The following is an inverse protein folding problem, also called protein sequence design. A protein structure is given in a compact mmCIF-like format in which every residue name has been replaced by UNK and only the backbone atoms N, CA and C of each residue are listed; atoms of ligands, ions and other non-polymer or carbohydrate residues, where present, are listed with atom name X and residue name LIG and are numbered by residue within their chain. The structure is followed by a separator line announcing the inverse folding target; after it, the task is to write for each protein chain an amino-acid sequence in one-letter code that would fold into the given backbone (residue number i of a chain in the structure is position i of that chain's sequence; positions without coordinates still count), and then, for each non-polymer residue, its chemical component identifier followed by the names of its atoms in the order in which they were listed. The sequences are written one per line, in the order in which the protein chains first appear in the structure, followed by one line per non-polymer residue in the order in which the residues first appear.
data_IF_154771170248
#
_entry.id   IF_154771170248
#
_cell.length_a   1.000
_cell.length_b   1.000
_cell.length_c   1.000
_cell.angle_alpha   90.00
_cell.angle_beta   90.00
_cell.angle_gamma   90.00
#
_symmetry.space_group_name_H-M   'P 1'
#
loop_
_entity.id
_entity.type
_entity.pdbx_description
1 polymer ?
#
# COMPACT_ATOMS: atom_id res chain seq x y z
N UNK A 1 24.93 -0.29 -4.08
CA UNK A 1 24.75 1.19 -5.06
C UNK A 1 22.86 1.06 -5.15
N UNK A 2 22.30 1.99 -5.02
CA UNK A 2 21.30 2.00 -5.23
C UNK A 2 21.47 3.72 -6.00
N UNK A 3 20.46 3.57 -7.70
CA UNK A 3 20.57 4.47 -8.53
C UNK A 3 22.18 5.20 -8.46
N UNK A 4 23.06 4.07 -8.56
CA UNK A 4 24.63 4.98 -8.47
C UNK A 4 24.60 5.56 -7.55
N UNK A 5 24.03 5.47 -6.42
CA UNK A 5 24.83 6.52 -5.05
C UNK A 5 25.10 4.49 -3.99
N UNK A 6 26.10 4.76 -3.38
CA UNK A 6 26.92 3.98 -2.53
C UNK A 6 26.37 4.67 -1.44
N UNK A 7 25.75 3.46 -0.74
CA UNK A 7 25.45 3.60 0.96
C UNK A 7 26.28 2.99 1.85
N UNK A 8 26.47 3.47 2.77
CA UNK A 8 27.56 2.54 3.99
C UNK A 8 26.27 2.17 4.55
N UNK A 9 26.21 0.90 4.84
CA UNK A 9 25.12 0.53 6.30
C UNK A 9 25.52 -0.83 6.94
N UNK A 10 25.27 -0.91 8.36
CA UNK A 10 25.83 -1.85 9.11
C UNK A 10 25.31 -3.38 8.76
N UNK A 11 25.30 -4.18 8.12
CA UNK A 11 24.80 -5.33 7.83
C UNK A 11 24.27 -5.94 8.55
N UNK A 12 24.44 -5.75 10.00
CA UNK A 12 23.27 -5.96 11.55
C UNK A 12 21.93 -5.71 10.60
N UNK A 13 21.61 -4.29 10.41
CA UNK A 13 20.07 -4.37 10.19
C UNK A 13 19.73 -4.66 8.97
N UNK A 14 20.36 -4.74 8.36
CA UNK A 14 19.77 -5.63 6.90
C UNK A 14 19.07 -6.65 7.40
N UNK A 15 20.69 -8.07 8.02
CA UNK A 15 20.23 -9.53 8.37
C UNK A 15 19.51 -9.60 9.36
N UNK A 16 19.28 -8.75 10.17
CA UNK A 16 18.24 -8.99 11.44
C UNK A 16 16.85 -8.76 10.63
N UNK A 17 16.42 -7.86 10.16
CA UNK A 17 15.36 -7.55 9.79
C UNK A 17 14.91 -8.09 8.44
N UNK A 18 15.34 -8.78 7.54
CA UNK A 18 15.41 -9.39 6.33
C UNK A 18 16.07 -9.92 6.04
N UNK A 19 14.78 -11.56 5.60
CA UNK A 19 15.25 -12.64 5.39
C UNK A 19 15.93 -13.03 3.82
N UNK A 20 15.69 -11.90 3.09
CA UNK A 20 16.53 -11.34 1.84
C UNK A 20 17.57 -11.57 1.87
N UNK A 21 18.42 -10.54 3.01
CA UNK A 21 19.42 -10.16 2.80
C UNK A 21 20.49 -11.47 3.82
N UNK A 22 19.86 -11.36 4.82
CA UNK A 22 19.84 -12.90 5.40
C UNK A 22 20.11 -14.52 4.56
N UNK A 23 19.62 -14.54 3.56
CA UNK A 23 20.00 -15.67 2.65
C UNK A 23 21.30 -15.15 1.79
N UNK A 24 21.20 -13.83 1.09
CA UNK A 24 22.18 -13.41 -0.09
C UNK A 24 23.49 -13.32 0.96
N UNK A 25 23.39 -12.90 2.13
CA UNK A 25 24.51 -13.05 3.16
C UNK A 25 25.17 -14.51 3.29
N UNK A 26 24.26 -15.30 3.05
CA UNK A 26 24.67 -16.69 3.41
C UNK A 26 24.78 -17.60 2.42
N UNK A 27 24.60 -17.20 1.48
CA UNK A 27 25.81 -17.49 0.10
C UNK A 27 26.51 -18.10 0.20
N UNK A 28 27.20 -18.63 -0.73
CA UNK A 28 28.87 -19.35 -0.19
C UNK A 28 29.44 -17.84 -1.40
N UNK A 29 30.75 -17.82 -1.40
CA UNK A 29 31.36 -17.08 -2.30
C UNK A 29 31.81 -17.84 -3.67
N UNK A 30 31.94 -17.98 -4.92
CA UNK A 30 32.80 -18.35 -5.85
C UNK A 30 34.19 -18.80 -5.48
N UNK A 31 34.88 -19.81 -5.73
CA UNK A 31 36.19 -19.41 -5.59
C UNK A 31 37.26 -18.58 -6.57
N UNK A 32 38.02 -17.81 -5.85
CA UNK A 32 38.70 -16.83 -6.72
C UNK A 32 37.27 -15.54 -6.75
N UNK A 33 36.47 -15.03 -6.23
CA UNK A 33 35.75 -13.95 -5.75
C UNK A 33 35.44 -13.17 -4.69
N UNK A 34 35.51 -12.06 -4.58
CA UNK A 34 35.22 -10.98 -3.52
C UNK A 34 33.76 -11.18 -3.06
N UNK A 35 33.44 -11.58 -1.86
CA UNK A 35 31.83 -11.11 -1.61
C UNK A 35 31.51 -9.98 -2.20
N UNK A 36 30.18 -9.86 -2.42
CA UNK A 36 29.76 -8.58 -2.91
C UNK A 36 29.45 -7.56 -1.65
N UNK A 37 29.80 -6.12 -1.64
CA UNK A 37 29.04 -5.56 -0.54
C UNK A 37 29.98 -5.39 0.34
N UNK A 38 31.83 -5.59 -0.20
CA UNK A 38 32.58 -5.87 1.06
C UNK A 38 33.35 -4.55 0.71
N UNK A 39 33.51 -3.99 0.07
CA UNK A 39 34.84 -3.30 -0.84
C UNK A 39 33.35 -1.57 -1.97
N UNK A 40 33.60 -0.62 -1.87
CA UNK A 40 33.13 0.28 -2.82
C UNK A 40 33.42 -0.31 -3.90
N UNK A 41 34.16 -1.11 -4.31
CA UNK A 41 34.11 -1.48 -6.02
C UNK A 41 33.53 -2.61 -6.29
N UNK A 42 33.32 -3.46 -5.03
CA UNK A 42 32.25 -4.45 -5.56
C UNK A 42 30.84 -4.16 -4.44
N UNK A 43 29.94 -3.57 -4.99
CA UNK A 43 28.86 -3.58 -3.57
C UNK A 43 27.65 -3.91 -4.34
N UNK A 44 26.85 -4.53 -3.30
CA UNK A 44 25.41 -5.27 -3.81
C UNK A 44 24.69 -4.25 -3.91
N UNK A 45 24.16 -4.53 -5.06
CA UNK A 45 23.41 -3.84 -6.40
C UNK A 45 22.17 -4.03 -6.30
N UNK A 46 20.76 -2.95 -5.72
CA UNK A 46 19.59 -3.00 -5.48
C UNK A 46 19.52 -2.46 -6.71
N UNK A 47 18.34 -3.36 -7.64
CA UNK A 47 17.61 -3.01 -9.09
C UNK A 47 16.28 -2.49 -8.33
N UNK A 48 15.75 -1.85 -8.98
CA UNK A 48 14.13 -1.39 -9.15
C UNK A 48 13.62 -0.40 -7.88
N UNK A 49 14.91 -0.12 -6.84
CA UNK A 49 15.03 0.82 -5.52
C UNK A 49 15.48 1.79 -6.00
N UNK A 50 14.32 2.71 -5.72
CA UNK A 50 14.65 4.93 -5.84
C UNK A 50 15.46 4.80 -4.30
N UNK A 51 16.44 5.56 -4.25
CA UNK A 51 17.51 6.65 -3.55
C UNK A 51 16.71 7.02 -2.15
N UNK A 52 15.32 7.32 -3.02
CA UNK A 52 13.87 7.89 -1.27
C UNK A 52 14.19 6.89 -0.64
N UNK A 53 13.25 5.86 -1.34
CA UNK A 53 12.96 4.57 -0.79
C UNK A 53 14.04 3.58 0.32
N UNK A 54 15.41 3.79 -0.48
CA UNK A 54 16.38 3.33 0.43
C UNK A 54 17.15 4.40 1.51
N UNK A 55 16.78 5.42 1.24
CA UNK A 55 17.11 6.55 2.43
C UNK A 55 15.98 6.26 3.21
N UNK A 56 14.76 6.63 3.03
CA UNK A 56 13.62 6.23 4.15
C UNK A 56 13.81 4.39 4.60
N UNK A 57 14.13 3.69 4.64
CA UNK A 57 14.97 2.12 5.26
C UNK A 57 16.02 2.91 6.22
N UNK A 58 17.03 3.73 5.48
CA UNK A 58 18.28 4.10 6.50
C UNK A 58 17.65 4.94 7.45
N UNK A 59 17.00 5.43 7.58
CA UNK A 59 16.56 6.55 8.55
C UNK A 59 15.16 5.59 9.75
N UNK A 60 14.49 4.84 8.82
CA UNK A 60 14.00 4.19 10.19
C UNK A 60 15.12 2.94 11.27
N UNK A 61 16.08 2.27 10.66
CA UNK A 61 17.18 2.24 11.30
C UNK A 61 17.88 2.57 12.07
N UNK A 62 18.56 4.10 11.55
CA UNK A 62 19.14 5.09 12.18
C UNK A 62 18.31 5.92 13.32
N UNK A 63 17.47 6.63 13.19
CA UNK A 63 16.78 7.45 13.52
C UNK A 63 15.64 7.13 14.66
N UNK A 64 15.21 6.06 14.82
CA UNK A 64 14.74 5.18 15.25
C UNK A 64 14.21 5.95 17.44
N UNK A 65 15.70 6.73 17.90
CA UNK A 65 15.40 7.07 19.03
C UNK A 65 15.01 8.74 19.43
N UNK A 66 15.47 9.02 18.61
CA UNK A 66 15.02 10.64 18.76
C UNK A 66 14.33 11.75 17.85
N UNK A 67 13.51 11.07 16.35
CA UNK A 67 12.80 11.85 15.76
C UNK A 67 11.31 10.61 15.30
N UNK A 68 10.19 10.82 14.31
CA UNK A 68 9.68 9.98 13.77
C UNK A 68 10.42 9.58 12.65
N UNK A 69 11.08 8.45 12.06
CA UNK A 69 11.81 8.58 11.19
C UNK A 69 11.48 8.57 9.26
N UNK A 70 9.83 8.76 9.77
CA UNK A 70 9.11 8.64 8.16
C UNK A 70 8.18 9.52 8.76
N UNK A 71 7.58 10.51 7.91
CA UNK A 71 6.51 11.50 8.77
C UNK A 71 5.38 11.64 7.38
N UNK A 72 5.86 11.88 6.50
CA UNK A 72 4.96 12.00 5.18
C UNK A 72 4.84 10.48 4.28
N UNK A 73 3.37 11.03 3.73
CA UNK A 73 2.83 9.95 3.60
C UNK A 73 3.48 9.08 2.34
N UNK A 74 4.01 9.99 1.39
CA UNK A 74 4.97 9.62 0.65
C UNK A 74 6.06 8.58 0.52
N UNK A 75 6.83 8.96 1.63
CA UNK A 75 8.12 8.70 2.87
C UNK A 75 7.09 6.67 3.52
N UNK A 76 6.05 7.01 4.02
CA UNK A 76 5.43 5.53 4.26
C UNK A 76 5.10 4.52 3.11
N UNK A 77 4.70 5.34 1.72
CA UNK A 77 4.46 4.25 0.96
C UNK A 77 5.45 3.63 0.36
N UNK A 78 7.10 4.56 0.08
CA UNK A 78 8.30 4.33 -0.16
C UNK A 78 8.99 2.99 0.79
N UNK A 79 8.47 3.16 2.42
CA UNK A 79 8.88 2.18 3.42
C UNK A 79 8.23 0.75 2.65
N UNK A 80 6.73 1.03 2.61
CA UNK A 80 6.20 -0.52 2.31
C UNK A 80 6.56 -0.63 0.80
N UNK A 81 7.03 -0.28 0.11
CA UNK A 81 7.62 -0.75 -1.16
C UNK A 81 9.02 -1.48 -0.95
N UNK A 82 9.92 -0.90 -0.29
CA UNK A 82 11.21 -1.35 -0.37
C UNK A 82 11.52 -2.37 0.87
N UNK A 83 10.07 -2.49 1.61
CA UNK A 83 10.11 -3.29 2.49
C UNK A 83 9.18 -4.31 2.15
N UNK A 84 8.45 -4.55 1.76
CA UNK A 84 7.85 -5.76 0.45
C UNK A 84 9.05 -6.19 -0.46
N UNK A 85 9.64 -5.30 -1.15
CA UNK A 85 10.67 -5.79 -2.26
C UNK A 85 11.92 -6.79 -1.73
N UNK A 86 11.98 -6.61 -0.42
CA UNK A 86 13.10 -6.96 0.32
C UNK A 86 12.96 -7.57 1.51
N UNK A 87 11.67 -8.30 1.48
CA UNK A 87 11.38 -9.16 2.58
C UNK A 87 11.43 -8.46 3.73
N UNK A 88 11.33 -7.36 4.28
CA UNK A 88 11.10 -6.87 5.85
C UNK A 88 9.95 -6.77 6.69
N UNK A 89 9.47 -8.19 6.86
CA UNK A 89 8.36 -8.11 7.10
C UNK A 89 7.72 -7.26 8.17
N UNK A 90 8.75 -7.01 9.55
CA UNK A 90 8.44 -6.45 10.47
C UNK A 90 7.87 -4.88 10.24
N UNK A 91 8.72 -4.36 8.84
CA UNK A 91 8.90 -3.05 8.99
C UNK A 91 7.48 -2.96 7.88
N UNK A 92 7.42 -3.71 7.02
CA UNK A 92 6.11 -3.76 5.97
C UNK A 92 4.95 -3.81 6.36
N UNK A 93 4.65 -4.67 7.84
CA UNK A 93 3.58 -4.37 8.67
C UNK A 93 3.64 -3.44 9.37
N UNK A 94 4.27 -2.48 10.06
CA UNK A 94 4.58 -1.03 10.79
C UNK A 94 3.85 -0.43 9.62
N UNK A 95 4.16 0.24 8.38
CA UNK A 95 4.10 1.07 6.88
C UNK A 95 2.79 0.97 6.43
N UNK A 96 2.31 -0.79 6.85
CA UNK A 96 0.40 -1.16 6.61
C UNK A 96 -0.15 -0.13 8.02
N UNK A 97 0.23 -0.25 9.27
CA UNK A 97 -0.75 0.36 10.46
C UNK A 97 -0.51 1.84 10.30
N UNK A 98 0.35 2.25 9.74
CA UNK A 98 0.32 3.89 9.55
C UNK A 98 -0.32 4.36 8.40
N UNK A 99 -0.01 3.66 7.23
CA UNK A 99 -1.01 4.12 6.18
C UNK A 99 -2.19 3.85 6.27
N UNK A 100 -2.50 2.83 6.59
CA UNK A 100 -4.00 2.18 7.76
C UNK A 100 -5.08 3.65 7.87
N UNK A 101 -4.16 4.48 8.58
CA UNK A 101 -4.83 5.85 9.55
C UNK A 101 -4.89 6.92 8.79
N UNK A 102 -4.02 6.63 7.76
CA UNK A 102 -3.94 8.21 6.42
C UNK A 102 -5.42 7.91 6.05
N UNK A 103 -6.03 9.87 5.73
CA UNK A 103 -6.81 9.88 4.64
C UNK A 103 -6.54 9.44 3.22
N UNK A 104 -6.80 8.41 2.62
CA UNK A 104 -6.11 8.36 1.36
C UNK A 104 -7.56 8.82 0.12
N UNK A 105 -7.19 8.74 -1.08
CA UNK A 105 -7.73 9.09 -1.84
C UNK A 105 -8.09 6.99 -2.38
N UNK A 106 -9.53 7.10 -2.27
CA UNK A 106 -9.72 5.37 -2.81
C UNK A 106 -9.38 4.54 -4.09
N UNK A 107 -8.89 5.24 -4.89
CA UNK A 107 -8.30 4.79 -6.11
C UNK A 107 -7.16 4.86 -5.68
N UNK A 108 -6.23 5.50 -5.11
CA UNK A 108 -4.96 5.88 -4.72
C UNK A 108 -4.73 4.33 -4.02
N UNK A 109 -5.54 4.17 -3.14
CA UNK A 109 -5.81 3.18 -1.83
C UNK A 109 -5.90 1.73 -2.41
N UNK A 110 -6.77 1.18 -3.77
CA UNK A 110 -6.62 0.04 -4.32
C UNK A 110 -5.78 0.18 -5.17
N UNK A 111 -4.61 1.02 -5.58
CA UNK A 111 -3.92 0.71 -6.46
C UNK A 111 -2.49 0.75 -5.58
N UNK A 112 -2.26 1.37 -4.66
CA UNK A 112 -1.26 0.94 -3.70
C UNK A 112 -1.84 -0.80 -2.87
N UNK A 113 -2.64 -1.05 -2.67
CA UNK A 113 -3.58 -2.51 -2.12
C UNK A 113 -2.81 -3.45 -2.78
N UNK A 114 -3.24 -3.24 -4.38
CA UNK A 114 -3.21 -4.13 -5.41
C UNK A 114 -1.20 -4.31 -5.57
N UNK A 115 -0.76 -3.45 -5.70
CA UNK A 115 0.28 -3.32 -5.72
C UNK A 115 1.58 -3.94 -4.55
N UNK A 116 0.95 -3.60 -3.72
CA UNK A 116 1.94 -4.13 -2.37
C UNK A 116 1.05 -5.16 -1.84
N UNK A 117 0.08 -5.68 -2.27
CA UNK A 117 -0.52 -6.79 -1.75
C UNK A 117 -1.35 -6.96 -0.09
N UNK A 118 -2.11 -5.79 -0.07
CA UNK A 118 -2.51 -4.97 1.45
C UNK A 118 -4.13 -5.46 0.88
N UNK A 119 -4.51 -6.53 0.76
CA UNK A 119 -5.94 -7.24 0.41
C UNK A 119 -6.71 -6.82 1.61
N UNK A 120 -6.42 -6.72 2.98
CA UNK A 120 -7.62 -5.51 4.06
C UNK A 120 -8.17 -4.01 3.35
N UNK A 121 -7.36 -3.83 2.84
CA UNK A 121 -7.55 -2.16 2.19
C UNK A 121 -8.49 -1.95 1.35
N UNK A 122 -8.82 -3.58 0.68
CA UNK A 122 -9.93 -3.52 -0.67
C UNK A 122 -11.06 -3.07 -0.45
N UNK A 123 -11.96 -3.16 0.82
CA UNK A 123 -12.95 -3.58 1.38
C UNK A 123 -13.79 -2.19 1.50
N UNK A 124 -12.66 -1.30 2.58
CA UNK A 124 -13.24 -0.18 2.81
C UNK A 124 -12.55 0.61 1.26
N UNK A 125 -11.93 0.30 0.62
CA UNK A 125 -11.64 1.49 -0.44
C UNK A 125 -12.51 1.17 -1.71
N UNK A 126 -13.17 0.10 -1.70
CA UNK A 126 -13.95 -0.09 -2.89
C UNK A 126 -15.67 1.16 -2.26
N UNK A 127 -15.24 0.51 -1.19
CA UNK A 127 -16.35 0.91 -0.67
C UNK A 127 -17.23 2.32 -0.68
N UNK A 128 -15.32 3.00 -0.22
CA UNK A 128 -15.63 4.33 -0.07
C UNK A 128 -15.73 5.03 -1.88
N UNK A 129 -15.26 4.69 -2.53
CA UNK A 129 -15.54 4.75 -4.03
C UNK A 129 -16.73 4.64 -4.77
N UNK A 130 -17.44 3.39 -4.31
CA UNK A 130 -19.13 3.38 -4.35
C UNK A 130 -20.40 4.98 -3.62
N UNK A 131 -19.46 5.01 -2.68
CA UNK A 131 -20.29 6.55 -1.79
C UNK A 131 -20.16 7.43 -2.74
N UNK A 132 -18.78 7.55 -3.02
CA UNK A 132 -18.12 8.76 -3.83
C UNK A 132 -19.18 9.77 -4.68
N UNK A 133 -19.89 10.34 -4.66
CA UNK A 133 -20.68 11.30 -5.52
C UNK A 133 -20.10 11.36 -7.16
N UNK A 134 -18.75 11.90 -7.17
CA UNK A 134 -17.88 11.92 -8.33
C UNK A 134 -18.02 10.81 -9.31
N UNK A 135 -18.33 10.67 -10.41
CA UNK A 135 -17.90 9.41 -11.41
C UNK A 135 -16.27 9.29 -11.66
N UNK A 136 -16.39 8.12 -12.16
CA UNK A 136 -14.65 7.63 -12.27
C UNK A 136 -14.24 8.45 -13.21
N UNK A 137 -13.02 9.16 -13.05
CA UNK A 137 -12.10 9.78 -14.26
C UNK A 137 -11.67 8.47 -15.24
N UNK A 138 -11.03 8.85 -16.34
CA UNK A 138 -10.81 7.89 -17.41
C UNK A 138 -9.38 7.66 -17.14
N UNK A 139 -8.73 8.61 -16.42
CA UNK A 139 -7.29 8.32 -15.49
C UNK A 139 -7.54 7.18 -14.40
N UNK A 140 -8.50 7.09 -13.45
CA UNK A 140 -8.73 6.10 -12.86
C UNK A 140 -8.96 4.93 -12.76
N UNK A 141 -9.79 5.23 -14.21
CA UNK A 141 -10.50 3.75 -14.97
C UNK A 141 -9.52 2.97 -15.29
N UNK A 142 -8.27 3.54 -16.23
CA UNK A 142 -7.03 2.76 -16.63
C UNK A 142 -6.29 2.38 -15.30
N UNK A 143 -6.19 3.19 -13.98
CA UNK A 143 -5.45 2.60 -12.82
C UNK A 143 -6.40 1.21 -12.33
N UNK A 144 -7.57 1.04 -12.58
CA UNK A 144 -8.31 0.32 -11.53
C UNK A 144 -8.09 -1.01 -12.60
N UNK A 145 -8.30 -0.95 -13.70
CA UNK A 145 -8.18 -1.42 -14.81
C UNK A 145 -10.31 -1.69 -14.90
N UNK A 146 -10.49 -2.43 -16.55
CA UNK A 146 -11.82 -2.36 -16.71
C UNK A 146 -13.20 -3.21 -15.31
N UNK A 147 -12.13 -4.45 -15.50
CA UNK A 147 -12.90 -5.08 -14.04
C UNK A 147 -13.63 -4.47 -13.23
N UNK A 148 -12.54 -4.45 -12.59
CA UNK A 148 -13.06 -2.68 -11.38
C UNK A 148 -14.08 -1.86 -11.33
N UNK A 149 -13.70 -1.19 -12.40
CA UNK A 149 -14.51 -0.15 -13.01
C UNK A 149 -16.01 -0.56 -13.13
N UNK A 150 -16.25 -1.96 -13.93
CA UNK A 150 -17.70 -2.43 -14.30
C UNK A 150 -18.00 -2.97 -12.95
N UNK A 151 -17.68 -3.32 -12.04
CA UNK A 151 -17.77 -3.33 -11.19
C UNK A 151 -18.38 -2.51 -9.88
N UNK A 152 -17.73 -1.67 -9.73
CA UNK A 152 -18.08 -0.28 -9.07
C UNK A 152 -18.96 0.27 -9.90
N UNK A 153 -19.53 0.67 -10.79
CA UNK A 153 -20.09 0.92 -11.91
C UNK A 153 -21.63 0.26 -11.21
N UNK A 154 -21.74 -1.33 -10.97
CA UNK A 154 -22.76 -2.19 -10.77
C UNK A 154 -22.88 -1.53 -9.34
N UNK A 155 -21.91 -1.65 -8.30
CA UNK A 155 -22.15 -1.44 -6.89
C UNK A 155 -22.73 -0.10 -6.45
N UNK A 156 -22.28 0.87 -7.45
CA UNK A 156 -22.74 2.40 -7.07
C UNK A 156 -24.39 2.20 -7.75
N UNK A 157 -25.07 1.79 -8.77
CA UNK A 157 -26.09 1.60 -9.04
C UNK A 157 -26.76 0.93 -7.89
N UNK A 158 -26.49 -0.39 -8.06
CA UNK A 158 -27.53 -1.06 -6.76
C UNK A 158 -27.44 -0.38 -5.47
N UNK A 159 -26.48 0.71 -5.27
CA UNK A 159 -26.31 1.15 -3.53
C UNK A 159 -27.43 2.15 -3.58
N UNK A 160 -27.75 2.85 -5.04
CA UNK A 160 -28.57 3.92 -5.27
C UNK A 160 -30.50 3.47 -5.68
N UNK A 161 -30.54 2.36 -6.35
CA UNK A 161 -31.59 1.57 -6.37
C UNK A 161 -31.97 1.31 -4.83
N UNK A 162 -31.23 0.62 -3.98
CA UNK A 162 -31.56 0.64 -2.67
C UNK A 162 -31.91 1.28 -1.57
N UNK A 163 -31.58 2.78 -2.05
CA UNK A 163 -31.71 3.94 -1.40
C UNK A 163 -30.48 3.84 -0.36
N UNK A 164 -29.29 2.86 -0.18
CA UNK A 164 -28.31 2.74 0.79
C UNK A 164 -27.32 4.20 0.37
N UNK A 165 -27.88 4.82 -0.67
CA UNK A 165 -26.87 6.53 -0.92
C UNK A 165 -27.89 7.15 -0.96
N UNK A 166 -28.50 7.66 0.23
CA UNK A 166 -29.56 9.25 -0.28
C UNK A 166 -28.92 10.88 -0.29
N UNK A 167 -29.08 11.89 -1.09
CA UNK A 167 -28.93 12.90 -0.85
C UNK A 167 -30.17 13.99 -0.37
N UNK A 168 -30.06 14.36 0.52
CA UNK A 168 -31.05 15.44 1.32
C UNK A 168 -30.31 16.76 0.65
N UNK A 169 -31.14 18.02 0.03
CA UNK A 169 -31.14 19.32 -0.05
C UNK A 169 -31.52 19.58 1.70
N UNK A 170 -30.79 20.05 2.56
CA UNK A 170 -30.74 20.11 4.22
C UNK A 170 -29.99 21.35 4.47
N UNK A 171 -29.40 21.97 3.48
CA UNK A 171 -28.82 23.20 3.72
C UNK A 171 -29.24 24.48 3.24
N UNK A 172 -29.58 25.57 3.83
CA UNK A 172 -29.82 26.70 3.30
C UNK A 172 -29.09 27.16 2.34
N UNK A 173 -27.90 26.65 1.39
CA UNK A 173 -27.48 26.89 0.41
C UNK A 173 -27.63 25.73 -0.50
N UNK A 174 -28.68 25.80 -1.56
CA UNK A 174 -29.39 25.19 -2.52
C UNK A 174 -28.32 24.59 -3.54
N UNK A 175 -27.04 24.32 -2.95
CA UNK A 175 -26.04 23.76 -3.80
C UNK A 175 -25.35 22.09 -2.75
N UNK A 176 -25.61 22.69 -1.36
CA UNK A 176 -24.89 21.37 -0.56
C UNK A 176 -25.81 20.69 -0.47
N UNK A 177 -25.45 19.38 -1.17
CA UNK A 177 -26.54 17.82 -0.79
C UNK A 177 -25.67 17.28 0.27
N UNK A 178 -26.19 16.75 1.06
CA UNK A 178 -25.95 16.04 2.30
C UNK A 178 -26.36 14.59 2.20
N UNK A 179 -24.95 13.97 1.93
CA UNK A 179 -24.89 12.74 1.91
C UNK A 179 -25.30 11.38 2.95
N UNK A 180 -26.24 10.58 3.32
CA UNK A 180 -26.16 9.97 4.08
C UNK A 180 -26.19 7.73 3.50
N UNK A 181 -25.30 6.82 3.95
CA UNK A 181 -24.60 6.20 3.68
C UNK A 181 -25.30 5.04 4.69
N UNK A 182 -25.53 4.01 4.56
CA UNK A 182 -25.89 2.68 4.94
C UNK A 182 -24.49 1.66 4.85
N UNK A 183 -23.61 1.73 5.51
CA UNK A 183 -22.42 1.35 5.50
C UNK A 183 -22.43 0.19 5.77
N UNK A 184 -23.66 -0.86 6.11
CA UNK A 184 -22.89 -2.23 6.31
C UNK A 184 -23.72 -2.67 5.18
N UNK A 185 -24.81 -1.88 4.53
CA UNK A 185 -25.75 -2.67 3.15
C UNK A 185 -24.43 -2.49 1.79
N UNK A 186 -23.95 -1.23 2.54
CA UNK A 186 -22.90 -1.30 1.18
C UNK A 186 -21.88 -1.68 1.01
N UNK A 187 -21.32 -2.41 2.56
CA UNK A 187 -20.53 -3.68 2.47
C UNK A 187 -21.01 -4.72 1.33
N UNK A 188 -22.25 -4.83 2.06
CA UNK A 188 -22.57 -6.25 1.51
C UNK A 188 -22.72 -5.99 0.31
N UNK A 189 -22.86 -5.34 -0.34
CA UNK A 189 -23.04 -5.05 -2.01
C UNK A 189 -21.26 -5.14 -2.24
N UNK A 190 -20.39 -4.84 -1.48
CA UNK A 190 -19.45 -5.45 -2.08
C UNK A 190 -18.79 -7.01 -1.73
N UNK A 191 -19.20 -7.33 -1.45
CA UNK A 191 -18.76 -8.97 -0.78
C UNK A 191 -19.97 -9.69 -2.19
N UNK A 192 -20.74 -9.02 -2.26
CA UNK A 192 -21.82 -10.03 -3.36
C UNK A 192 -20.89 -9.77 -4.81
N UNK A 193 -20.68 -8.27 -4.68
CA UNK A 193 -19.92 -8.00 -6.32
C UNK A 193 -18.48 -8.87 -6.38
N UNK A 194 -17.53 -8.91 -5.28
CA UNK A 194 -15.86 -8.95 -4.99
C UNK A 194 -16.52 -10.45 -4.10
N UNK A 195 -17.13 -11.77 -3.98
CA UNK A 195 -16.99 -13.15 -3.38
C UNK A 195 -15.59 -13.25 -2.96
N UNK A 196 -14.34 -13.71 -3.94
CA UNK A 196 -13.38 -13.48 -3.80
C UNK A 196 -12.17 -13.16 -2.52
N UNK A 197 -12.98 -11.29 -2.00
CA UNK A 197 -12.41 -10.92 -0.84
C UNK A 197 -12.98 -11.33 0.17
N UNK A 198 -14.16 -11.89 0.57
CA UNK A 198 -14.74 -12.19 1.32
C UNK A 198 -14.09 -13.81 2.00
N UNK A 199 -13.64 -14.46 1.41
CA UNK A 199 -12.82 -15.66 1.36
C UNK A 199 -11.44 -15.63 1.99
N UNK A 200 -10.65 -14.36 1.79
CA UNK A 200 -9.33 -14.38 2.55
C UNK A 200 -9.41 -13.21 4.03
N UNK A 201 -10.77 -12.89 4.04
CA UNK A 201 -10.87 -12.52 5.39
C UNK A 201 -11.21 -13.44 6.51
N UNK A 202 -10.98 -14.81 6.09
CA UNK A 202 -11.55 -15.83 6.72
C UNK A 202 -10.12 -15.99 7.05
N UNK A 203 -8.93 -16.30 6.38
CA UNK A 203 -7.83 -16.73 6.54
C UNK A 203 -6.95 -16.18 7.49
N UNK A 204 -7.09 -14.93 7.59
CA UNK A 204 -6.09 -14.26 8.03
C UNK A 204 -6.54 -14.21 9.63
N UNK A 205 -7.97 -14.61 10.14
CA UNK A 205 -7.86 -14.72 11.68
C UNK A 205 -7.90 -16.46 12.17
N UNK A 206 -6.74 -17.25 11.18
CA UNK A 206 -7.12 -18.65 11.63
C UNK A 206 -5.45 -18.89 12.54
#
# INVERSE_FOLDING_TARGET
MVERCLFRVHRHFLTRNSEFFRGLFACPVPPGEDAEGRTDANPIVLYGVTTQEFRCLLRFFYDSTYSKPVDTLEDWIALLSIATRYVFDRIRELAIIELSRQVLDPVHKITLANQYDVSQWLPIAFTDLMKRPEPITEAEAESLGMRNVVRVARGRELAREKGYIMSSIRSYYPYDKVYTFNDKAILQIFYDIWPECAAQAVTVMG
#
